data_IF_419368835982
#
_entry.id   IF_419368835982
#
_cell.length_a   1.000
_cell.length_b   1.000
_cell.length_c   1.000
_cell.angle_alpha   90.00
_cell.angle_beta   90.00
_cell.angle_gamma   90.00
#
_symmetry.space_group_name_H-M   'P 1'
#
loop_
_entity.id
_entity.type
_entity.pdbx_description
1 polymer ?
#
# COMPACT_ATOMS: atom_id res chain seq x y z
N UNK A 1 -29.05 37.72 53.62
CA UNK A 1 -27.73 37.49 53.07
C UNK A 1 -27.56 36.41 53.52
N UNK A 2 -27.54 35.30 52.45
CA UNK A 2 -26.83 34.02 52.11
C UNK A 2 -27.23 32.62 51.36
N UNK A 3 -26.74 32.85 50.12
CA UNK A 3 -27.28 31.94 49.26
C UNK A 3 -26.31 30.82 49.36
N UNK A 4 -28.18 29.61 49.14
CA UNK A 4 -27.22 28.19 49.08
C UNK A 4 -26.33 27.57 47.77
N UNK A 5 -25.12 27.11 47.96
CA UNK A 5 -24.22 27.05 46.81
C UNK A 5 -24.80 25.50 46.47
N UNK A 6 -25.13 25.66 45.26
CA UNK A 6 -25.09 24.43 44.27
C UNK A 6 -23.88 24.29 44.01
N UNK A 7 -23.25 22.88 44.68
CA UNK A 7 -22.28 22.45 44.26
C UNK A 7 -22.76 21.31 43.53
N UNK A 8 -22.52 21.71 41.59
CA UNK A 8 -22.83 20.92 40.74
C UNK A 8 -21.79 20.47 40.56
N UNK A 9 -21.46 19.25 40.59
CA UNK A 9 -20.61 17.74 40.32
C UNK A 9 -20.24 17.88 38.91
N UNK A 10 -19.54 18.43 38.17
CA UNK A 10 -18.54 18.43 36.53
C UNK A 10 -18.65 17.00 36.56
N UNK A 11 -19.31 15.87 36.02
CA UNK A 11 -19.47 14.89 35.60
C UNK A 11 -18.66 15.11 34.28
N UNK A 12 -16.82 15.09 34.75
CA UNK A 12 -16.38 14.82 33.62
C UNK A 12 -16.38 13.77 32.94
N UNK A 13 -17.05 14.21 31.83
CA UNK A 13 -17.27 12.58 30.56
C UNK A 13 -16.02 12.69 29.68
N UNK A 14 -15.16 11.75 30.96
CA UNK A 14 -14.17 10.89 30.28
C UNK A 14 -13.83 10.44 28.98
N UNK A 15 -14.43 11.41 27.96
CA UNK A 15 -14.36 11.08 26.25
C UNK A 15 -12.69 10.09 26.41
N UNK A 16 -12.69 8.71 25.85
CA UNK A 16 -12.05 7.62 26.01
C UNK A 16 -11.42 8.41 24.45
N UNK A 17 -10.78 9.28 24.39
CA UNK A 17 -10.23 9.71 23.20
C UNK A 17 -9.02 8.06 23.00
N UNK A 18 -9.45 7.29 21.86
CA UNK A 18 -8.69 5.84 21.52
C UNK A 18 -7.07 6.76 22.00
N UNK A 19 -6.26 6.39 22.97
CA UNK A 19 -4.54 6.47 23.24
C UNK A 19 -4.07 5.45 22.72
N UNK A 20 -3.09 5.92 21.87
CA UNK A 20 -2.24 5.18 20.90
C UNK A 20 -1.31 4.07 21.78
N UNK A 21 -1.32 2.89 21.53
CA UNK A 21 -0.62 1.97 22.76
C UNK A 21 0.76 1.55 21.53
N UNK A 22 1.76 1.46 22.56
CA UNK A 22 2.93 0.75 22.10
C UNK A 22 2.39 -0.90 22.09
N UNK A 23 2.54 -1.74 20.54
CA UNK A 23 2.19 -2.98 21.06
C UNK A 23 3.76 -4.16 20.80
N UNK A 24 4.42 -3.34 20.23
CA UNK A 24 5.39 -4.22 19.36
C UNK A 24 6.42 -3.14 19.21
N UNK A 25 8.03 -3.48 19.60
CA UNK A 25 9.50 -2.93 19.38
C UNK A 25 10.08 -4.09 18.65
N UNK A 26 10.24 -4.07 17.74
CA UNK A 26 11.76 -4.67 16.88
C UNK A 26 12.86 -4.74 17.09
N UNK A 27 14.03 -5.65 16.77
CA UNK A 27 14.81 -5.13 17.46
C UNK A 27 15.49 -4.23 16.12
N UNK A 28 16.65 -2.99 16.97
CA UNK A 28 17.25 -2.53 15.59
C UNK A 28 17.88 -2.63 14.27
N UNK A 29 18.08 -3.82 14.42
CA UNK A 29 18.76 -4.97 12.94
C UNK A 29 17.55 -5.38 11.98
N UNK A 30 15.92 -5.05 12.84
CA UNK A 30 15.08 -5.67 11.90
C UNK A 30 13.78 -4.43 11.37
N UNK A 31 14.34 -4.90 10.14
CA UNK A 31 13.50 -3.72 9.30
C UNK A 31 11.66 -4.91 9.06
N UNK A 32 11.04 -4.00 9.66
CA UNK A 32 9.70 -4.74 9.68
C UNK A 32 8.80 -4.13 8.87
N UNK A 33 8.13 -4.82 7.67
CA UNK A 33 6.84 -3.93 7.17
C UNK A 33 5.46 -5.01 7.58
N UNK A 34 4.51 -4.28 7.15
CA UNK A 34 3.24 -5.07 7.14
C UNK A 34 2.34 -5.20 5.81
N UNK A 35 2.22 -6.28 5.06
CA UNK A 35 1.14 -6.83 3.70
C UNK A 35 -0.08 -6.73 4.37
N UNK A 36 -0.95 -5.90 3.70
CA UNK A 36 -2.13 -5.80 3.95
C UNK A 36 -2.72 -6.69 2.69
N UNK A 37 -2.92 -7.68 2.96
CA UNK A 37 -3.64 -8.80 2.17
C UNK A 37 -4.95 -8.47 2.20
N UNK A 38 -6.14 -8.45 1.79
CA UNK A 38 -7.31 -8.57 2.18
C UNK A 38 -8.20 -9.19 2.64
N UNK A 39 -7.37 -11.05 2.90
CA UNK A 39 -7.88 -11.92 3.57
C UNK A 39 -7.03 -12.55 4.49
N UNK A 40 -5.20 -11.32 4.10
CA UNK A 40 -4.32 -12.51 5.32
C UNK A 40 -3.62 -11.08 5.98
N UNK A 41 -2.90 -10.44 7.06
CA UNK A 41 -2.04 -9.73 7.77
C UNK A 41 -1.24 -10.68 8.28
N UNK A 42 -0.21 -10.05 7.25
CA UNK A 42 1.26 -10.76 8.03
C UNK A 42 2.21 -9.41 7.83
N UNK A 43 3.43 -9.49 8.92
CA UNK A 43 4.33 -8.60 8.89
C UNK A 43 5.43 -9.59 8.61
N UNK A 44 6.40 -8.84 7.49
CA UNK A 44 7.51 -9.73 6.89
C UNK A 44 9.12 -8.39 7.71
N UNK A 45 10.26 -9.11 8.11
CA UNK A 45 11.06 -8.82 8.02
C UNK A 45 12.23 -9.03 7.32
N UNK A 46 13.31 -8.63 6.91
CA UNK A 46 14.56 -8.68 7.06
C UNK A 46 15.32 -9.54 8.23
N UNK A 47 15.84 -10.40 8.47
CA UNK A 47 16.72 -10.80 9.50
C UNK A 47 18.00 -10.70 9.42
N UNK A 48 18.57 -11.19 10.25
CA UNK A 48 20.16 -10.86 10.35
C UNK A 48 20.28 -12.37 9.02
N UNK A 49 21.11 -12.38 8.34
CA UNK A 49 22.22 -13.52 7.68
C UNK A 49 21.14 -13.65 6.57
N UNK A 50 20.68 -12.83 5.35
CA UNK A 50 20.08 -13.05 4.52
C UNK A 50 19.02 -14.09 4.56
N UNK A 51 18.05 -13.44 5.46
CA UNK A 51 16.83 -14.20 5.96
C UNK A 51 15.59 -13.48 5.80
N UNK A 52 14.07 -14.18 5.41
CA UNK A 52 13.02 -13.66 5.61
C UNK A 52 12.27 -13.64 6.82
N UNK A 53 11.64 -13.34 7.64
CA UNK A 53 11.19 -13.64 9.04
C UNK A 53 9.17 -13.27 8.90
N UNK A 54 8.25 -14.23 8.44
CA UNK A 54 7.06 -13.93 8.58
C UNK A 54 6.48 -14.38 9.97
N UNK A 55 5.68 -13.49 10.25
CA UNK A 55 4.99 -13.14 11.98
C UNK A 55 3.61 -12.85 11.72
N UNK A 56 3.17 -13.54 12.35
CA UNK A 56 1.66 -13.43 13.24
C UNK A 56 1.20 -12.05 13.38
N UNK A 57 0.32 -12.03 13.19
CA UNK A 57 -0.46 -10.64 13.82
C UNK A 57 -0.57 -10.46 15.20
N UNK A 58 0.14 -11.53 16.09
CA UNK A 58 0.36 -11.75 17.43
C UNK A 58 1.98 -11.03 17.44
N UNK A 59 2.65 -10.90 16.44
CA UNK A 59 4.48 -10.78 16.32
C UNK A 59 5.17 -12.10 16.49
N UNK A 60 4.43 -13.09 16.66
CA UNK A 60 4.79 -14.57 17.22
C UNK A 60 5.26 -14.74 15.87
N UNK A 61 6.73 -15.45 15.31
CA UNK A 61 7.23 -16.04 13.92
C UNK A 61 6.36 -16.95 13.84
N UNK A 62 5.92 -16.81 12.78
CA UNK A 62 5.29 -17.83 11.48
C UNK A 62 6.20 -18.83 11.03
N UNK A 63 7.31 -17.98 10.01
CA UNK A 63 8.07 -19.09 9.51
C UNK A 63 9.52 -18.00 9.22
N UNK A 64 10.69 -18.88 9.42
CA UNK A 64 12.04 -18.06 9.00
C UNK A 64 11.88 -18.58 7.52
N UNK A 65 11.85 -17.85 6.65
CA UNK A 65 12.35 -18.18 4.98
C UNK A 65 14.02 -18.16 4.85
N UNK A 66 14.69 -19.04 4.53
CA UNK A 66 16.06 -19.06 3.94
C UNK A 66 16.19 -19.02 2.56
N UNK A 67 16.57 -17.64 1.93
CA UNK A 67 17.18 -17.43 0.39
C UNK A 67 18.39 -18.03 0.00
N UNK A 68 18.26 -19.36 -0.57
CA UNK A 68 19.46 -19.68 -1.13
C UNK A 68 20.44 -19.02 -2.61
N UNK A 69 21.01 -17.91 -1.56
CA UNK A 69 22.05 -16.84 -2.18
C UNK A 69 23.48 -17.09 -2.57
N UNK A 70 24.18 -16.65 -3.09
CA UNK A 70 25.48 -16.56 -2.85
C UNK A 70 26.48 -16.14 -2.05
N UNK A 71 27.41 -16.08 -1.46
CA UNK A 71 28.27 -16.12 -0.19
C UNK A 71 28.34 -14.34 0.04
N UNK A 72 28.75 -14.00 -1.49
CA UNK A 72 29.32 -12.60 -1.62
C UNK A 72 27.47 -11.81 -1.85
N UNK A 73 26.81 -12.38 -1.84
CA UNK A 73 25.36 -11.39 -1.86
C UNK A 73 24.73 -11.66 -1.01
N UNK A 74 23.64 -9.95 -0.61
CA UNK A 74 23.31 -9.70 0.68
C UNK A 74 22.23 -9.50 0.06
N UNK A 75 20.95 -10.01 1.10
CA UNK A 75 19.56 -9.98 0.81
C UNK A 75 18.70 -8.22 0.97
N UNK A 76 18.75 -7.86 0.24
CA UNK A 76 18.25 -6.59 0.54
C UNK A 76 16.65 -6.59 0.27
N UNK A 77 15.92 -5.80 1.35
CA UNK A 77 14.19 -5.74 1.03
C UNK A 77 14.30 -4.73 1.14
N UNK A 78 14.60 -4.18 -0.21
CA UNK A 78 13.84 -2.49 -0.60
C UNK A 78 12.26 -2.16 -0.87
N UNK A 79 11.81 -1.43 -0.40
CA UNK A 79 10.62 -1.47 -0.44
C UNK A 79 10.37 0.51 -0.90
N UNK A 80 10.25 0.79 -2.32
CA UNK A 80 9.93 1.95 -3.08
C UNK A 80 8.51 2.23 -2.07
N UNK A 81 8.92 4.08 -1.36
CA UNK A 81 7.82 4.19 -0.29
C UNK A 81 6.54 4.24 -1.75
N UNK A 82 6.53 4.20 -2.74
CA UNK A 82 5.13 4.39 -3.52
C UNK A 82 4.34 3.25 -3.90
N UNK A 83 5.21 1.67 -3.68
CA UNK A 83 4.50 0.72 -4.33
C UNK A 83 4.39 -0.26 -3.81
N UNK A 84 4.15 -0.89 -2.66
CA UNK A 84 4.00 -1.79 -1.36
C UNK A 84 3.27 -3.19 -1.81
N UNK A 85 2.56 -3.28 -2.86
CA UNK A 85 1.31 -4.21 -2.84
C UNK A 85 2.17 -5.60 -3.77
N UNK A 86 3.22 -5.57 -4.51
CA UNK A 86 3.65 -6.72 -5.65
C UNK A 86 4.90 -7.08 -4.97
N UNK A 87 5.36 -6.76 -3.70
CA UNK A 87 6.31 -7.28 -2.62
C UNK A 87 6.55 -8.78 -2.50
N UNK A 88 4.95 -8.59 -1.70
CA UNK A 88 4.25 -9.97 -0.89
C UNK A 88 3.14 -10.24 -1.55
N UNK A 89 2.63 -11.59 -2.24
CA UNK A 89 1.41 -11.85 -2.81
C UNK A 89 1.27 -13.43 -2.39
N UNK A 90 0.06 -14.37 -2.93
CA UNK A 90 -0.47 -15.21 -3.44
C UNK A 90 -1.03 -15.41 -4.49
N UNK A 91 -0.88 -16.47 -5.11
CA UNK A 91 -1.37 -16.75 -6.44
C UNK A 91 -0.97 -15.26 -7.86
N UNK A 92 -0.04 -14.86 -7.47
CA UNK A 92 0.31 -13.68 -8.77
C UNK A 92 1.32 -14.36 -9.46
N UNK A 93 2.44 -15.18 -8.61
CA UNK A 93 3.35 -15.58 -9.60
C UNK A 93 3.17 -16.94 -9.95
N UNK A 94 2.51 -17.78 -9.41
CA UNK A 94 2.54 -19.37 -9.30
C UNK A 94 0.94 -19.13 -9.05
N UNK A 95 0.48 -20.88 -8.91
CA UNK A 95 -1.06 -20.94 -8.75
C UNK A 95 -1.38 -21.56 -7.25
N UNK A 96 0.09 -21.93 -6.32
CA UNK A 96 -0.18 -21.75 -4.98
C UNK A 96 -0.78 -21.33 -4.62
N UNK A 97 -0.78 -21.41 -2.83
CA UNK A 97 -1.15 -20.96 -1.75
C UNK A 97 -0.58 -20.23 -0.82
N UNK A 98 0.72 -20.41 -1.19
CA UNK A 98 1.95 -20.00 -0.77
C UNK A 98 2.38 -18.29 -0.90
N UNK A 99 2.78 -18.20 -0.04
CA UNK A 99 3.45 -16.74 0.08
C UNK A 99 4.29 -16.58 -0.97
N UNK A 100 4.41 -15.84 -1.88
CA UNK A 100 5.20 -14.91 -2.92
C UNK A 100 5.85 -13.93 -2.34
N UNK A 101 7.39 -13.73 -2.83
CA UNK A 101 7.99 -12.54 -2.33
C UNK A 101 8.68 -12.58 -3.70
N UNK A 102 8.78 -11.07 -4.07
CA UNK A 102 9.87 -10.34 -4.54
C UNK A 102 11.03 -9.61 -4.11
N UNK A 103 12.24 -10.12 -3.89
CA UNK A 103 13.26 -9.81 -3.38
C UNK A 103 14.09 -9.20 -3.42
N UNK A 104 14.99 -8.06 -3.48
CA UNK A 104 16.72 -7.71 -3.74
C UNK A 104 17.66 -8.50 -3.44
N UNK A 105 18.66 -8.88 -4.11
CA UNK A 105 19.68 -9.50 -4.07
C UNK A 105 20.93 -8.47 -4.69
N UNK A 106 21.69 -8.20 -3.46
CA UNK A 106 22.68 -7.22 -3.61
C UNK A 106 24.17 -8.21 -4.41
N UNK A 107 24.64 -7.73 -5.27
CA UNK A 107 26.58 -8.54 -4.97
C UNK A 107 27.41 -7.53 -4.34
N UNK A 108 27.92 -7.65 -3.63
CA UNK A 108 28.88 -6.63 -3.07
C UNK A 108 30.43 -6.55 -4.06
N UNK A 109 30.24 -7.90 -4.64
CA UNK A 109 31.70 -7.77 -5.22
C UNK A 109 31.41 -6.95 -6.60
N UNK A 110 30.54 -6.92 -7.40
CA UNK A 110 30.64 -6.27 -8.79
C UNK A 110 29.58 -5.25 -8.75
N UNK A 111 28.60 -4.98 -7.57
CA UNK A 111 27.61 -3.69 -7.33
C UNK A 111 26.30 -4.20 -8.04
N UNK A 112 26.13 -5.45 -8.37
CA UNK A 112 24.97 -6.03 -9.39
C UNK A 112 23.76 -5.96 -8.36
N UNK A 113 22.55 -6.07 -8.64
CA UNK A 113 21.33 -5.85 -8.04
C UNK A 113 20.69 -6.92 -8.81
N UNK A 114 20.11 -7.65 -8.14
CA UNK A 114 19.26 -8.90 -8.98
C UNK A 114 17.43 -8.75 -7.86
N UNK A 115 16.63 -8.80 -8.97
CA UNK A 115 15.33 -9.34 -8.25
C UNK A 115 15.38 -10.55 -8.47
N UNK A 116 14.68 -11.39 -7.41
CA UNK A 116 13.98 -12.95 -7.27
C UNK A 116 13.02 -12.77 -6.49
N UNK A 117 11.85 -13.66 -7.72
CA UNK A 117 10.47 -13.93 -6.79
C UNK A 117 11.07 -15.33 -6.42
N UNK A 118 10.82 -15.65 -5.28
CA UNK A 118 10.98 -17.00 -4.46
C UNK A 118 9.03 -16.93 -3.63
N UNK A 119 8.84 -18.09 -3.12
CA UNK A 119 7.92 -19.17 -2.09
C UNK A 119 8.28 -18.68 -0.59
N UNK A 120 7.19 -18.80 0.06
CA UNK A 120 7.74 -18.70 1.30
C UNK A 120 8.51 -20.15 2.56
N UNK A 121 8.79 -21.02 1.05
CA UNK A 121 9.84 -22.13 1.57
C UNK A 121 11.06 -22.04 1.22
N UNK A 122 11.17 -20.57 0.32
CA UNK A 122 12.37 -20.12 -0.05
C UNK A 122 13.14 -20.53 -1.23
N UNK A 123 11.78 -21.35 -1.94
CA UNK A 123 12.13 -21.77 -3.60
C UNK A 123 12.20 -20.39 -4.61
N UNK A 124 13.39 -20.12 -4.82
CA UNK A 124 13.45 -19.54 -6.40
C UNK A 124 12.55 -19.82 -7.52
N UNK A 125 11.51 -19.11 -7.78
CA UNK A 125 10.19 -19.04 -8.77
C UNK A 125 10.64 -18.77 -10.02
N UNK A 126 11.24 -17.70 -9.71
CA UNK A 126 12.26 -17.01 -11.47
C UNK A 126 13.11 -15.49 -10.50
N UNK A 127 14.67 -16.26 -11.60
CA UNK A 127 15.57 -14.93 -11.18
C UNK A 127 15.26 -14.17 -12.13
N UNK A 128 15.04 -12.45 -12.32
CA UNK A 128 14.32 -11.69 -12.77
C UNK A 128 15.54 -10.87 -13.71
N UNK A 129 17.03 -11.25 -13.12
CA UNK A 129 18.27 -10.43 -13.78
C UNK A 129 19.31 -10.98 -14.02
N UNK A 130 19.90 -11.18 -15.58
CA UNK A 130 21.04 -12.10 -15.65
C UNK A 130 22.43 -10.81 -15.45
N UNK A 131 23.19 -12.24 -15.84
CA UNK A 131 24.88 -11.53 -15.14
C UNK A 131 25.22 -10.60 -15.74
N UNK A 132 25.17 -10.27 -17.18
CA UNK A 132 25.58 -8.72 -16.65
C UNK A 132 24.90 -7.27 -16.77
N UNK A 133 23.60 -7.48 -16.25
CA UNK A 133 22.87 -6.81 -16.03
C UNK A 133 22.33 -6.80 -14.98
N UNK A 134 22.02 -5.52 -14.26
CA UNK A 134 21.55 -4.73 -13.07
C UNK A 134 20.37 -4.37 -13.36
N UNK A 135 19.19 -4.42 -12.00
CA UNK A 135 17.71 -3.87 -11.62
C UNK A 135 18.20 -3.16 -10.82
N UNK A 136 17.65 -1.87 -10.81
CA UNK A 136 17.95 -0.61 -9.85
C UNK A 136 16.68 -0.39 -9.93
N UNK A 137 15.62 -0.74 -10.89
CA UNK A 137 13.93 -0.22 -10.76
C UNK A 137 13.38 -1.40 -10.22
N UNK A 138 12.42 -1.04 -9.07
CA UNK A 138 11.36 -2.22 -8.48
C UNK A 138 10.58 -2.91 -9.69
N UNK A 139 10.09 -4.36 -9.47
CA UNK A 139 9.71 -4.41 -10.75
C UNK A 139 7.90 -3.93 -10.92
N UNK A 140 7.35 -4.00 -11.39
CA UNK A 140 5.98 -3.56 -11.80
C UNK A 140 5.13 -4.67 -12.07
N UNK A 141 3.97 -4.96 -11.04
CA UNK A 141 3.01 -5.85 -11.78
C UNK A 141 1.64 -5.24 -12.13
N UNK A 142 1.15 -5.55 -13.13
CA UNK A 142 0.43 -4.77 -13.67
C UNK A 142 -0.76 -5.65 -14.38
N UNK A 143 -2.22 -5.27 -14.59
CA UNK A 143 -3.28 -6.02 -15.30
C UNK A 143 -3.19 -5.55 -16.80
N UNK A 144 -3.11 -5.88 -18.02
CA UNK A 144 -3.52 -5.48 -18.77
C UNK A 144 -4.54 -5.57 -19.37
N UNK A 145 -5.82 -4.87 -19.64
CA UNK A 145 -6.96 -4.99 -19.57
C UNK A 145 -7.47 -5.30 -21.07
N UNK A 146 -6.53 -5.02 -22.32
CA UNK A 146 -7.20 -5.38 -23.30
C UNK A 146 -7.06 -6.99 -23.63
N UNK A 147 -5.80 -7.47 -22.85
CA UNK A 147 -5.48 -8.86 -23.15
C UNK A 147 -5.80 -9.87 -22.15
N UNK A 148 -7.18 -9.08 -21.14
CA UNK A 148 -7.06 -9.71 -19.70
C UNK A 148 -5.92 -10.98 -19.55
N UNK A 149 -4.75 -10.20 -19.37
CA UNK A 149 -3.57 -10.71 -18.31
C UNK A 149 -2.74 -9.97 -17.68
N UNK A 150 -2.49 -10.75 -16.43
CA UNK A 150 -1.21 -10.13 -15.79
C UNK A 150 0.25 -10.21 -15.96
N UNK A 151 0.67 -9.01 -16.00
CA UNK A 151 2.15 -8.86 -16.63
C UNK A 151 2.77 -8.33 -15.79
N UNK A 152 4.15 -8.65 -15.35
CA UNK A 152 5.63 -8.12 -14.55
C UNK A 152 6.30 -7.56 -15.67
N UNK A 153 6.67 -6.60 -15.33
CA UNK A 153 7.72 -5.39 -16.13
C UNK A 153 9.22 -5.21 -15.32
N UNK A 154 10.26 -5.32 -15.81
CA UNK A 154 11.71 -4.78 -15.30
C UNK A 154 12.20 -4.29 -16.11
N UNK A 155 13.15 -3.26 -15.58
CA UNK A 155 14.48 -3.24 -16.38
C UNK A 155 15.85 -3.62 -15.94
N UNK A 156 16.11 -3.60 -17.06
CA UNK A 156 17.65 -4.23 -16.87
C UNK A 156 18.57 -3.35 -17.31
N UNK A 157 19.55 -2.56 -16.46
CA UNK A 157 20.66 -1.59 -17.03
C UNK A 157 22.07 -2.55 -17.09
N UNK A 158 22.34 -2.40 -18.03
CA UNK A 158 24.01 -2.94 -18.44
C UNK A 158 25.23 -2.30 -17.34
N UNK A 159 25.66 -2.94 -16.53
CA UNK A 159 26.47 -3.02 -15.40
C UNK A 159 27.79 -2.23 -15.88
N UNK A 160 28.17 -2.22 -17.24
CA UNK A 160 29.58 -1.12 -17.97
C UNK A 160 29.25 -0.32 -18.71
N UNK A 161 27.70 -0.24 -19.00
CA UNK A 161 27.39 0.51 -20.11
C UNK A 161 25.63 1.25 -19.36
N UNK A 162 26.14 1.79 -18.34
CA UNK A 162 24.44 2.10 -17.74
C UNK A 162 23.78 2.53 -18.76
N UNK A 163 23.92 3.50 -19.76
CA UNK A 163 23.07 3.96 -20.76
C UNK A 163 22.24 2.73 -21.85
N UNK A 164 22.91 1.97 -21.74
CA UNK A 164 22.44 0.33 -22.36
C UNK A 164 21.61 -0.52 -21.09
N UNK A 165 19.63 0.07 -21.51
CA UNK A 165 19.36 -0.69 -20.80
C UNK A 165 17.75 -0.88 -21.90
N UNK A 166 17.12 -2.21 -21.05
CA UNK A 166 15.97 -2.94 -21.48
C UNK A 166 14.36 -3.00 -20.72
N UNK A 167 13.84 -3.07 -21.28
CA UNK A 167 12.72 -3.65 -20.32
C UNK A 167 12.67 -5.03 -20.46
N UNK A 168 11.73 -5.41 -19.60
CA UNK A 168 11.26 -7.53 -19.96
C UNK A 168 10.16 -7.47 -19.68
N UNK A 169 8.97 -7.95 -20.06
CA UNK A 169 7.48 -8.19 -20.03
C UNK A 169 6.98 -9.72 -19.71
N UNK A 170 6.87 -10.05 -18.58
CA UNK A 170 6.90 -11.79 -18.64
C UNK A 170 5.15 -11.17 -18.57
N UNK A 171 4.51 -13.10 -18.71
CA UNK A 171 3.37 -12.86 -18.70
C UNK A 171 3.10 -13.65 -17.22
N UNK A 172 2.35 -13.91 -16.67
CA UNK A 172 1.89 -14.49 -15.53
C UNK A 172 0.95 -15.54 -15.21
N UNK A 173 1.01 -16.27 -14.34
CA UNK A 173 -0.04 -17.60 -14.72
C UNK A 173 -1.50 -17.15 -14.37
N UNK A 174 -1.61 -16.12 -13.81
CA UNK A 174 -3.26 -15.91 -13.40
C UNK A 174 -3.51 -14.45 -14.16
N UNK A 175 -5.05 -14.41 -14.56
CA UNK A 175 -5.87 -13.43 -15.37
C UNK A 175 -6.49 -12.53 -15.00
N UNK A 176 -6.82 -12.27 -13.26
CA UNK A 176 -7.14 -11.40 -12.67
C UNK A 176 -6.13 -11.37 -11.48
N UNK A 177 -5.56 -9.87 -11.24
CA UNK A 177 -4.97 -9.61 -9.64
C UNK A 177 -5.85 -9.28 -8.74
N UNK A 178 -6.79 -10.80 -8.50
CA UNK A 178 -7.28 -10.90 -7.39
C UNK A 178 -6.82 -11.03 -6.05
N UNK A 179 -5.63 -10.08 -6.15
CA UNK A 179 -5.63 -9.50 -4.44
C UNK A 179 -6.80 -8.25 -4.62
N UNK A 180 -7.71 -8.33 -4.36
CA UNK A 180 -9.14 -7.11 -4.55
C UNK A 180 -8.56 -6.23 -4.48
N UNK A 181 -8.25 -5.45 -6.06
CA UNK A 181 -8.21 -4.09 -6.35
C UNK A 181 -8.09 -3.20 -4.79
N UNK A 182 -6.86 -3.64 -4.49
CA UNK A 182 -5.80 -1.75 -4.34
C UNK A 182 -6.20 -1.13 -5.42
N UNK A 183 -7.16 -0.70 -5.65
CA UNK A 183 -7.98 0.45 -6.43
C UNK A 183 -6.78 1.51 -5.60
N UNK A 184 -5.91 1.79 -6.56
CA UNK A 184 -4.83 2.87 -7.14
C UNK A 184 -5.63 3.85 -7.30
N UNK A 185 -7.17 3.66 -6.63
CA UNK A 185 -8.04 5.18 -6.10
C UNK A 185 -6.20 6.37 -5.79
N UNK A 186 -6.18 7.19 -6.41
CA UNK A 186 -6.03 8.18 -6.22
C UNK A 186 -6.53 8.29 -4.95
N UNK A 187 -6.15 8.07 -3.53
CA UNK A 187 -6.68 8.04 -2.79
C UNK A 187 -7.46 9.66 -2.32
N UNK A 188 -8.43 10.00 -2.47
CA UNK A 188 -9.22 11.32 -2.81
C UNK A 188 -9.15 11.79 -1.08
N UNK A 189 -8.16 12.87 -1.14
CA UNK A 189 -8.25 13.22 0.52
C UNK A 189 -8.90 14.46 0.39
N UNK A 190 -9.16 15.03 1.33
CA UNK A 190 -10.23 16.04 1.82
C UNK A 190 -10.16 16.26 3.63
N UNK A 191 -9.92 17.73 3.95
CA UNK A 191 -9.90 18.36 4.89
C UNK A 191 -11.35 19.72 5.16
N UNK A 192 -11.27 19.93 6.40
CA UNK A 192 -10.96 19.16 7.53
C UNK A 192 -11.74 17.73 7.32
N UNK A 193 -11.88 16.72 7.85
CA UNK A 193 -12.44 15.39 8.94
C UNK A 193 -12.00 15.30 9.94
N UNK A 194 -13.24 15.44 10.57
CA UNK A 194 -14.53 15.94 10.89
C UNK A 194 -14.56 16.96 10.28
N UNK A 195 -15.74 17.31 9.18
CA UNK A 195 -16.30 18.77 8.09
C UNK A 195 -17.35 19.20 9.22
N UNK A 196 -17.23 20.35 9.14
CA UNK A 196 -18.37 21.35 9.61
C UNK A 196 -18.98 21.99 8.54
N UNK A 197 -18.76 23.03 8.14
CA UNK A 197 -19.52 23.79 7.07
C UNK A 197 -18.76 23.31 5.91
N UNK A 198 -17.55 23.48 5.13
CA UNK A 198 -16.79 23.38 3.99
C UNK A 198 -15.88 22.11 4.26
N UNK A 199 -16.18 21.46 3.34
CA UNK A 199 -15.23 20.27 3.26
C UNK A 199 -14.14 20.39 1.33
N UNK A 200 -13.08 20.53 2.07
CA UNK A 200 -12.01 20.38 0.87
C UNK A 200 -11.61 19.28 0.61
N UNK A 201 -11.12 19.65 -0.96
CA UNK A 201 -11.18 18.11 -1.25
C UNK A 201 -9.40 18.58 -2.50
N UNK A 202 -8.51 17.37 -2.48
CA UNK A 202 -7.53 17.79 -3.45
C UNK A 202 -7.91 17.11 -4.29
N UNK A 203 -7.82 18.22 -5.49
CA UNK A 203 -8.07 17.49 -7.08
C UNK A 203 -7.36 16.63 -7.28
N UNK A 204 -7.62 15.20 -8.00
CA UNK A 204 -6.65 14.18 -8.16
C UNK A 204 -5.75 14.50 -10.12
N UNK A 205 -6.36 15.54 -10.25
CA UNK A 205 -5.90 15.62 -11.21
C UNK A 205 -5.87 14.73 -12.10
N UNK A 206 -7.14 13.94 -12.44
CA UNK A 206 -7.04 12.73 -13.34
C UNK A 206 -7.87 12.91 -14.39
N UNK A 207 -8.19 14.80 -14.70
CA UNK A 207 -9.52 14.92 -15.84
C UNK A 207 -10.87 14.94 -15.50
N UNK A 208 -11.19 14.48 -14.71
CA UNK A 208 -12.79 14.54 -13.89
C UNK A 208 -12.74 15.84 -13.78
N UNK A 209 -14.03 16.02 -13.81
CA UNK A 209 -14.58 17.73 -13.60
C UNK A 209 -15.58 17.39 -12.97
N UNK A 210 -15.98 16.32 -11.88
CA UNK A 210 -17.50 16.37 -11.25
C UNK A 210 -17.45 15.68 -9.97
N UNK A 211 -18.03 15.75 -9.25
CA UNK A 211 -17.69 15.19 -7.66
C UNK A 211 -19.37 14.58 -7.20
N UNK A 212 -19.19 13.76 -6.84
CA UNK A 212 -20.68 13.20 -6.00
C UNK A 212 -20.37 13.04 -4.77
N UNK A 213 -21.46 13.44 -3.71
CA UNK A 213 -21.31 12.94 -2.09
C UNK A 213 -22.84 12.24 -2.00
N UNK A 214 -22.73 11.03 -1.18
CA UNK A 214 -23.51 9.97 -1.16
C UNK A 214 -23.98 9.65 0.71
N UNK A 215 -24.81 9.83 0.87
CA UNK A 215 -25.29 9.41 2.25
C UNK A 215 -25.25 8.04 2.81
N UNK A 216 -25.21 7.36 4.18
CA UNK A 216 -24.51 5.98 4.57
C UNK A 216 -25.65 4.90 3.26
N UNK A 217 -26.86 5.42 2.94
CA UNK A 217 -27.70 4.28 2.02
C UNK A 217 -26.99 4.30 0.22
N UNK A 218 -26.05 5.51 0.06
CA UNK A 218 -25.60 5.40 -1.24
C UNK A 218 -26.61 6.19 -1.89
N UNK A 219 -27.73 7.16 -1.91
CA UNK A 219 -28.47 7.99 -2.38
C UNK A 219 -27.58 9.53 -2.49
N UNK A 220 -27.35 9.54 -3.73
CA UNK A 220 -26.70 10.83 -4.17
C UNK A 220 -27.01 12.15 -3.40
N UNK A 221 -26.66 12.87 -2.49
CA UNK A 221 -27.03 14.37 -1.88
C UNK A 221 -26.52 15.38 -2.31
N UNK A 222 -25.24 15.78 -3.41
CA UNK A 222 -24.66 16.82 -3.57
C UNK A 222 -23.86 15.90 -4.59
N UNK A 223 -24.35 16.84 -5.80
CA UNK A 223 -23.37 16.65 -7.11
C UNK A 223 -22.92 18.08 -7.37
N UNK A 224 -21.54 18.11 -7.58
CA UNK A 224 -20.83 19.56 -8.16
C UNK A 224 -20.06 19.83 -9.12
N UNK A 225 -19.55 20.70 -10.22
CA UNK A 225 -18.96 20.62 -11.32
C UNK A 225 -17.45 21.16 -10.44
N UNK A 226 -16.34 21.20 -10.74
CA UNK A 226 -15.25 21.80 -10.56
C UNK A 226 -13.89 22.15 -11.80
N UNK A 227 -13.09 23.47 -11.74
CA UNK A 227 -12.67 22.94 -13.49
C UNK A 227 -11.06 21.88 -13.01
N UNK A 228 -11.34 21.06 -14.01
CA UNK A 228 -9.88 19.99 -14.15
C UNK A 228 -8.60 20.15 -13.65
N UNK A 229 -8.62 21.88 -13.71
CA UNK A 229 -7.88 21.88 -13.29
C UNK A 229 -6.67 22.63 -11.88
N UNK A 230 -7.95 22.51 -11.38
CA UNK A 230 -7.91 23.19 -10.02
C UNK A 230 -8.05 22.31 -8.85
N UNK A 231 -6.73 22.87 -7.98
CA UNK A 231 -5.96 22.40 -7.28
C UNK A 231 -6.66 21.66 -5.75
N UNK A 232 -7.96 22.28 -5.82
CA UNK A 232 -8.71 22.11 -4.93
C UNK A 232 -10.48 22.65 -5.15
N UNK A 233 -11.38 21.33 -4.61
CA UNK A 233 -12.39 21.33 -4.75
C UNK A 233 -13.19 21.56 -3.44
N UNK A 234 -14.05 22.89 -3.28
CA UNK A 234 -14.50 22.95 -2.09
C UNK A 234 -16.06 22.46 -1.70
N UNK A 235 -16.20 22.24 -1.29
CA UNK A 235 -18.04 21.99 -0.94
C UNK A 235 -18.80 22.05 0.37
N UNK A 236 -19.93 22.86 -0.03
CA UNK A 236 -20.58 22.86 1.37
C UNK A 236 -21.45 22.07 1.62
N UNK A 237 -20.60 21.55 3.12
CA UNK A 237 -21.69 20.75 3.64
C UNK A 237 -22.38 20.71 5.28
N UNK A 238 -22.30 22.20 5.22
CA UNK A 238 -23.05 23.18 6.48
C UNK A 238 -24.63 22.57 6.90
N UNK A 239 -25.43 22.28 5.70
CA UNK A 239 -26.98 22.04 5.66
C UNK A 239 -26.72 20.11 6.23
N UNK A 240 -25.80 19.51 5.42
CA UNK A 240 -26.23 18.07 6.04
C UNK A 240 -25.81 17.50 7.34
N UNK A 241 -26.66 16.67 7.98
CA UNK A 241 -26.93 15.78 9.02
C UNK A 241 -25.68 15.74 9.75
N UNK A 242 -25.17 15.33 10.94
CA UNK A 242 -24.77 14.50 11.51
C UNK A 242 -24.42 13.66 11.33
N UNK A 243 -22.76 12.90 10.60
CA UNK A 243 -22.97 11.50 9.87
C UNK A 243 -22.00 11.12 9.30
N UNK A 244 -22.13 10.06 8.73
CA UNK A 244 -21.04 9.50 7.47
C UNK A 244 -21.57 9.89 6.47
N UNK A 245 -20.24 9.86 5.43
CA UNK A 245 -20.63 10.29 3.88
C UNK A 245 -19.88 10.15 3.10
N UNK A 246 -20.08 9.71 1.58
CA UNK A 246 -19.27 9.08 0.69
C UNK A 246 -18.63 9.57 -0.14
N UNK A 247 -18.00 10.31 -0.23
CA UNK A 247 -17.36 11.13 -2.02
C UNK A 247 -16.73 10.61 -3.18
N UNK A 248 -16.80 11.11 -4.21
CA UNK A 248 -16.24 10.44 -5.44
C UNK A 248 -16.11 11.29 -6.53
N UNK A 249 -14.95 10.85 -6.74
CA UNK A 249 -14.57 11.94 -8.55
C UNK A 249 -13.74 10.23 -9.38
N UNK A 250 -14.45 10.33 -10.39
CA UNK A 250 -14.37 9.27 -10.75
C UNK A 250 -14.71 7.85 -10.50
N UNK A 251 -13.73 7.16 -10.61
CA UNK A 251 -13.74 5.92 -10.25
C UNK A 251 -13.37 6.10 -8.64
N UNK A 252 -12.86 6.94 -8.14
CA UNK A 252 -12.21 6.82 -6.64
C UNK A 252 -13.48 7.15 -5.73
N UNK A 253 -13.26 6.94 -5.02
CA UNK A 253 -14.17 7.57 -3.65
C UNK A 253 -13.17 7.08 -1.85
N UNK A 254 -13.75 8.31 -0.95
CA UNK A 254 -13.49 8.10 0.27
C UNK A 254 -14.66 8.15 0.82
N UNK A 255 -14.28 8.63 2.19
CA UNK A 255 -15.33 9.07 3.13
C UNK A 255 -15.14 10.43 4.28
N UNK A 256 -16.26 11.00 4.62
CA UNK A 256 -15.67 11.61 5.73
C UNK A 256 -17.27 11.82 6.25
N UNK A 257 -16.71 12.42 7.76
CA UNK A 257 -17.66 13.12 9.28
C UNK A 257 -17.53 14.33 9.20
N UNK A 258 -19.39 14.34 8.75
CA UNK A 258 -19.95 15.74 9.51
C UNK A 258 -20.05 15.89 11.01
N UNK A 259 -20.09 16.51 11.46
CA UNK A 259 -20.05 17.29 12.55
C UNK A 259 -21.01 18.71 12.28
#
# INVERSE_FOLDING_TARGET
MKKLLFSGAFVASSLLFGQITLEKTFSNNESVTVIPNNKDFAYISTTKNNKLVLYNTDYSVKKTINVDIAIEQELHFSYDTYDRWSAVSKQIFNTDEKYEFIVEVRNNNNGQNKYLIIDEDGKIIKDLTTSDYSSYYYPTVYHDIVTNKNKLMITQTNLKNPTEYFEEVYLLPTTSLSIAEIETTSVLQAFPNPAQTTLNIVNPKNGINNIEIFDFNGRSIIKKDFNSTDNKISIDVQRLPQGTYIYKIGNSSAKFIKK
#
